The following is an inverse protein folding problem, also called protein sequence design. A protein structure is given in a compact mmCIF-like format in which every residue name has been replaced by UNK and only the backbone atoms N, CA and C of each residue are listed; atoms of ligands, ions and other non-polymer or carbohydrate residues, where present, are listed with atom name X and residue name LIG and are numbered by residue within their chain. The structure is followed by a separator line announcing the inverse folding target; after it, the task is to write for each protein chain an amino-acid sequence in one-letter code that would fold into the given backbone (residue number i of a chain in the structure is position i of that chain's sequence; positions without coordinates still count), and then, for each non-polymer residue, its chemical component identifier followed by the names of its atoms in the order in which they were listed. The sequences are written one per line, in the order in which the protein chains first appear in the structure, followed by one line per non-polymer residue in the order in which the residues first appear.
data_IF_019063667220
#
_entry.id   IF_019063667220
#
_cell.length_a   1.000
_cell.length_b   1.000
_cell.length_c   1.000
_cell.angle_alpha   90.00
_cell.angle_beta   90.00
_cell.angle_gamma   90.00
#
_symmetry.space_group_name_H-M   'P 1'
#
loop_
_entity.id
_entity.type
_entity.pdbx_description
1 polymer ?
#
# COMPACT_ATOMS: atom_id res chain seq x y z
N UNK A 1 56.82 4.09 -41.25
CA UNK A 1 56.30 4.32 -42.47
C UNK A 1 55.60 3.45 -43.11
N UNK A 2 54.58 3.81 -43.83
CA UNK A 2 53.67 3.25 -44.62
C UNK A 2 52.24 2.88 -43.55
N UNK A 3 51.04 3.11 -44.74
CA UNK A 3 49.39 3.03 -44.90
C UNK A 3 48.99 1.67 -45.62
N UNK A 4 47.89 1.31 -45.50
CA UNK A 4 47.51 0.86 -46.97
C UNK A 4 46.28 -0.78 -45.88
N UNK A 5 45.10 -1.14 -46.43
CA UNK A 5 44.32 -0.41 -47.48
C UNK A 5 42.87 -1.20 -46.68
N UNK A 6 41.88 -1.04 -47.74
CA UNK A 6 40.35 -0.71 -46.94
C UNK A 6 39.91 -2.46 -47.34
N UNK A 7 39.00 -3.27 -46.83
CA UNK A 7 37.79 -4.13 -47.22
C UNK A 7 36.93 -4.16 -46.34
N UNK A 8 35.72 -3.30 -47.45
CA UNK A 8 34.21 -3.77 -46.98
C UNK A 8 33.37 -4.55 -47.80
N UNK A 9 32.66 -5.78 -47.42
CA UNK A 9 31.82 -6.62 -47.98
C UNK A 9 30.77 -6.35 -47.47
N UNK A 10 29.86 -6.15 -48.32
CA UNK A 10 27.83 -6.38 -48.10
C UNK A 10 27.76 -7.50 -48.04
N UNK A 11 26.79 -8.09 -47.52
CA UNK A 11 25.46 -9.38 -47.64
C UNK A 11 24.19 -8.55 -47.81
N UNK A 12 23.68 -9.10 -48.94
CA UNK A 12 21.93 -8.74 -49.58
C UNK A 12 21.48 -10.19 -49.04
N UNK A 13 20.01 -9.58 -48.53
CA UNK A 13 19.11 -10.38 -49.06
C UNK A 13 17.69 -10.05 -49.06
N UNK A 14 17.00 -10.68 -49.41
CA UNK A 14 15.96 -9.70 -50.64
C UNK A 14 14.53 -9.29 -49.37
N UNK A 15 13.59 -8.48 -49.95
CA UNK A 15 12.27 -8.14 -49.51
C UNK A 15 11.27 -9.25 -50.28
N UNK A 16 10.14 -9.62 -49.53
CA UNK A 16 9.22 -9.69 -50.29
C UNK A 16 7.88 -8.62 -49.70
N UNK A 17 7.13 -8.55 -50.93
CA UNK A 17 6.02 -7.00 -50.34
C UNK A 17 4.58 -7.62 -50.44
N UNK A 18 4.00 -6.97 -49.79
CA UNK A 18 2.65 -7.40 -49.91
C UNK A 18 1.52 -5.35 -50.00
N UNK A 19 0.39 -5.59 -50.75
CA UNK A 19 0.45 -4.31 -51.62
C UNK A 19 -1.28 -4.20 -51.06
N UNK A 20 -1.72 -3.14 -50.64
CA UNK A 20 -3.35 -2.63 -51.07
C UNK A 20 -3.37 -1.39 -50.91
N UNK A 21 -3.85 -0.55 -51.70
CA UNK A 21 -4.26 0.74 -52.10
C UNK A 21 -4.63 1.70 -51.20
N UNK A 22 -4.64 2.88 -51.99
CA UNK A 22 -5.47 4.24 -51.63
C UNK A 22 -6.58 5.09 -52.44
N UNK A 23 -7.42 5.42 -51.53
CA UNK A 23 -8.70 6.34 -52.62
C UNK A 23 -8.35 7.81 -52.10
N UNK A 24 -9.16 8.24 -52.42
CA UNK A 24 -8.73 9.93 -52.66
C UNK A 24 -9.88 10.78 -52.84
N UNK A 25 -9.97 11.98 -51.70
CA UNK A 25 -10.80 13.10 -52.36
C UNK A 25 -11.78 13.27 -51.99
N UNK A 26 -12.79 14.91 -51.56
CA UNK A 26 -11.91 16.12 -51.93
C UNK A 26 -12.02 17.08 -51.25
N UNK A 27 -11.25 18.26 -52.51
CA UNK A 27 -10.83 19.47 -51.42
C UNK A 27 -11.53 20.66 -50.78
N UNK A 28 -11.45 21.56 -50.33
CA UNK A 28 -11.47 22.94 -50.83
C UNK A 28 -10.73 23.35 -49.74
N UNK A 29 -10.39 25.23 -50.23
CA UNK A 29 -9.98 26.21 -50.14
C UNK A 29 -9.53 26.90 -49.16
N UNK A 30 -8.36 27.68 -48.49
CA UNK A 30 -8.70 29.30 -48.61
C UNK A 30 -7.07 30.24 -47.58
N UNK A 31 -6.31 30.36 -48.17
CA UNK A 31 -5.95 31.91 -47.69
C UNK A 31 -4.96 32.38 -47.09
N UNK A 32 -3.22 32.19 -47.71
CA UNK A 32 -2.58 32.65 -46.61
C UNK A 32 -2.58 34.19 -46.55
N UNK A 33 -1.92 35.45 -46.05
CA UNK A 33 -0.31 35.35 -45.93
C UNK A 33 -0.33 36.25 -44.71
N UNK A 34 1.00 36.07 -43.48
CA UNK A 34 1.98 36.79 -44.79
C UNK A 34 3.53 36.26 -43.86
N UNK A 35 4.68 36.74 -43.93
CA UNK A 35 5.99 36.31 -43.76
C UNK A 35 6.72 37.60 -42.88
N UNK A 36 7.41 37.17 -41.84
CA UNK A 36 8.12 38.66 -40.97
C UNK A 36 9.69 37.83 -40.70
N UNK A 37 10.45 38.60 -41.13
CA UNK A 37 12.15 38.12 -40.78
C UNK A 37 12.71 38.68 -39.20
N UNK A 38 13.65 37.57 -38.39
CA UNK A 38 13.96 38.12 -37.22
C UNK A 38 14.81 39.22 -37.19
N UNK A 39 14.91 40.28 -36.48
CA UNK A 39 15.97 41.43 -36.72
C UNK A 39 16.70 41.23 -35.48
N UNK A 40 18.07 41.66 -35.62
CA UNK A 40 19.12 41.50 -34.58
C UNK A 40 19.10 42.33 -33.62
N UNK A 41 20.08 42.15 -32.22
CA UNK A 41 19.90 42.95 -31.13
C UNK A 41 20.75 43.66 -31.48
N UNK A 42 21.00 44.90 -30.68
CA UNK A 42 22.30 45.76 -30.82
C UNK A 42 21.85 46.18 -29.18
N UNK A 43 23.19 46.41 -28.73
CA UNK A 43 23.41 46.26 -26.80
C UNK A 43 23.30 47.83 -26.75
N UNK A 44 22.76 48.62 -25.44
CA UNK A 44 23.14 49.50 -24.84
C UNK A 44 22.99 48.92 -23.06
N UNK A 45 24.34 49.58 -22.39
CA UNK A 45 24.36 49.14 -20.93
C UNK A 45 23.59 50.93 -20.10
N UNK A 46 23.15 50.90 -19.00
CA UNK A 46 23.43 51.78 -17.83
C UNK A 46 23.48 51.01 -16.68
N UNK A 47 24.17 51.49 -15.79
CA UNK A 47 24.65 50.80 -14.55
C UNK A 47 24.92 51.99 -13.60
N UNK A 48 24.35 51.53 -11.76
CA UNK A 48 23.61 51.38 -11.14
C UNK A 48 22.81 51.88 -9.92
N UNK A 49 21.72 51.36 -9.39
CA UNK A 49 21.69 51.84 -8.05
C UNK A 49 20.80 50.82 -7.49
N UNK A 50 21.04 50.31 -5.85
CA UNK A 50 20.68 49.85 -4.88
C UNK A 50 19.31 49.32 -5.00
N UNK A 51 18.93 47.72 -4.34
CA UNK A 51 17.56 47.47 -3.60
C UNK A 51 17.37 47.36 -2.50
N UNK A 52 15.95 47.69 -2.23
CA UNK A 52 15.46 47.34 -0.59
C UNK A 52 15.62 46.05 -0.29
N UNK A 53 15.30 46.28 1.13
CA UNK A 53 15.41 44.24 1.36
C UNK A 53 14.05 43.94 1.61
N UNK A 54 13.12 43.24 1.18
CA UNK A 54 12.06 42.56 2.14
C UNK A 54 12.57 41.26 2.55
N UNK A 55 11.80 40.89 4.12
CA UNK A 55 12.31 39.79 4.87
C UNK A 55 11.15 38.95 4.54
N UNK A 56 12.02 37.69 3.86
CA UNK A 56 11.43 36.40 3.71
C UNK A 56 12.22 35.41 4.78
N UNK A 57 11.69 35.37 6.42
CA UNK A 57 11.93 34.53 7.26
C UNK A 57 11.78 33.16 6.19
N UNK A 58 12.55 31.87 6.89
CA UNK A 58 12.14 30.34 6.63
C UNK A 58 11.85 30.03 7.59
N UNK A 59 10.58 29.69 7.85
CA UNK A 59 10.12 28.94 9.18
C UNK A 59 10.68 27.42 8.56
N UNK A 60 11.97 27.13 9.92
CA UNK A 60 12.33 25.81 9.78
C UNK A 60 11.62 24.86 10.81
N UNK A 61 10.38 24.18 9.96
CA UNK A 61 10.48 22.71 10.99
C UNK A 61 11.27 21.83 11.42
N UNK A 62 11.80 21.55 12.37
CA UNK A 62 12.67 20.41 12.94
C UNK A 62 11.76 19.14 13.69
N UNK A 63 12.84 18.59 13.41
CA UNK A 63 12.34 17.18 13.78
C UNK A 63 11.28 15.68 13.26
N UNK A 64 11.97 14.70 12.73
CA UNK A 64 11.71 13.76 11.94
C UNK A 64 11.38 12.46 12.40
N UNK A 65 10.32 12.91 13.67
CA UNK A 65 10.03 11.61 14.64
C UNK A 65 8.78 10.54 13.87
N UNK A 66 9.37 9.77 13.23
CA UNK A 66 8.43 8.76 12.55
C UNK A 66 8.42 7.42 13.19
N UNK A 67 7.20 7.29 14.11
CA UNK A 67 6.86 5.94 14.58
C UNK A 67 5.95 5.16 13.76
N UNK A 68 6.83 4.73 13.49
CA UNK A 68 6.11 3.25 12.35
C UNK A 68 7.24 2.29 12.58
N UNK A 69 7.39 2.09 14.16
CA UNK A 69 7.36 1.18 14.77
C UNK A 69 6.83 -0.32 15.37
N UNK A 70 7.18 -1.23 15.36
CA UNK A 70 6.43 -2.02 16.41
C UNK A 70 6.22 -2.57 17.85
N UNK A 71 4.94 -1.77 17.82
CA UNK A 71 4.57 -1.99 19.59
C UNK A 71 4.61 -3.50 20.14
N UNK A 72 5.56 -4.41 20.32
CA UNK A 72 5.52 -5.65 20.29
C UNK A 72 5.73 -5.82 21.79
N UNK A 73 4.53 -5.16 23.06
CA UNK A 73 4.62 -5.51 24.27
C UNK A 73 3.63 -7.03 24.10
N UNK A 74 3.97 -7.88 24.17
CA UNK A 74 3.58 -9.56 24.60
C UNK A 74 3.34 -9.48 26.28
N UNK A 75 2.34 -8.51 26.51
CA UNK A 75 1.94 -9.09 27.54
C UNK A 75 0.81 -10.32 27.25
N UNK A 76 1.20 -11.55 28.22
CA UNK A 76 0.46 -12.69 28.18
C UNK A 76 -0.53 -12.30 28.80
N UNK A 77 -1.62 -12.42 28.60
CA UNK A 77 -3.37 -12.55 29.51
C UNK A 77 -4.24 -13.80 29.50
N UNK A 78 -3.95 -14.16 30.73
CA UNK A 78 -4.86 -15.71 30.18
C UNK A 78 -6.18 -15.32 30.06
N UNK A 79 -7.01 -15.73 29.21
CA UNK A 79 -8.34 -15.41 29.21
C UNK A 79 -9.13 -16.37 29.88
N UNK A 80 -9.74 -15.87 30.68
CA UNK A 80 -10.79 -16.26 31.49
C UNK A 80 -12.61 -16.33 31.27
N UNK A 81 -12.91 -17.51 30.95
CA UNK A 81 -14.04 -17.66 30.06
C UNK A 81 -15.27 -17.50 30.76
N UNK A 82 -16.21 -16.43 30.60
CA UNK A 82 -17.23 -16.04 31.02
C UNK A 82 -18.42 -16.40 29.82
N UNK A 83 -19.12 -17.48 30.25
CA UNK A 83 -20.35 -18.23 29.10
C UNK A 83 -21.59 -17.32 29.89
N UNK A 84 -21.75 -16.55 28.25
CA UNK A 84 -23.54 -15.84 28.18
C UNK A 84 -23.52 -16.79 26.84
N UNK A 85 -25.35 -17.07 26.45
CA UNK A 85 -25.82 -17.93 25.60
C UNK A 85 -26.36 -17.28 24.72
N UNK A 86 -25.46 -16.88 24.06
CA UNK A 86 -25.94 -15.88 22.37
C UNK A 86 -27.27 -16.63 21.53
N UNK A 87 -27.91 -15.54 21.27
CA UNK A 87 -29.22 -15.99 20.28
C UNK A 87 -28.58 -16.19 18.86
N UNK A 88 -29.54 -17.19 18.14
CA UNK A 88 -29.06 -17.61 17.07
C UNK A 88 -28.73 -16.18 15.72
N UNK A 89 -27.66 -15.71 15.57
CA UNK A 89 -27.20 -14.95 14.71
C UNK A 89 -27.16 -15.68 12.99
N UNK A 90 -27.71 -15.49 12.08
CA UNK A 90 -27.84 -16.07 10.99
C UNK A 90 -26.25 -16.11 10.21
N UNK A 91 -25.90 -17.48 9.79
CA UNK A 91 -24.62 -18.16 9.98
C UNK A 91 -23.72 -17.38 8.69
N UNK A 92 -22.78 -16.77 8.65
CA UNK A 92 -21.90 -16.57 8.24
C UNK A 92 -21.65 -17.36 6.84
N UNK A 93 -21.79 -16.75 5.27
CA UNK A 93 -21.65 -17.91 4.45
C UNK A 93 -20.46 -18.62 4.23
N UNK A 94 -20.64 -19.83 3.63
CA UNK A 94 -19.52 -21.26 4.35
C UNK A 94 -18.25 -20.77 3.63
N UNK A 95 -17.34 -20.98 4.20
CA UNK A 95 -16.09 -20.32 4.04
C UNK A 95 -15.47 -20.85 2.70
N UNK A 96 -15.19 -19.72 2.08
CA UNK A 96 -14.27 -20.25 0.16
C UNK A 96 -13.36 -21.26 0.53
N UNK A 97 -13.89 -22.70 -0.01
CA UNK A 97 -12.72 -23.78 -0.29
C UNK A 97 -11.46 -22.73 -0.37
N UNK A 98 -10.54 -23.78 0.61
CA UNK A 98 -8.53 -22.92 0.48
C UNK A 98 -8.26 -23.05 -1.16
N UNK A 99 -7.46 -22.27 -0.97
CA UNK A 99 -6.74 -22.53 -2.68
C UNK A 99 -6.24 -23.62 -3.12
N UNK A 100 -6.74 -23.88 -4.66
CA UNK A 100 -6.06 -25.57 -4.61
C UNK A 100 -4.25 -25.64 -4.63
N UNK A 101 -3.77 -24.42 -4.68
CA UNK A 101 -2.38 -24.05 -4.56
C UNK A 101 -1.94 -24.51 -2.91
N UNK A 102 -2.37 -24.55 -2.10
CA UNK A 102 -2.26 -25.02 -1.17
C UNK A 102 -2.03 -26.03 -0.37
N UNK A 103 -2.61 -27.09 -1.55
CA UNK A 103 -2.73 -28.39 -1.22
C UNK A 103 -0.96 -28.69 -1.77
N UNK A 104 -0.59 -28.08 -2.66
CA UNK A 104 0.66 -28.23 -3.07
C UNK A 104 1.98 -28.50 -1.72
N UNK A 105 2.65 -29.47 -2.09
CA UNK A 105 3.80 -29.63 -1.22
C UNK A 105 5.03 -28.62 -2.00
N UNK A 106 5.87 -28.38 -0.89
CA UNK A 106 7.03 -27.82 -1.75
C UNK A 106 7.44 -28.07 -3.05
N UNK A 107 7.75 -29.56 -3.18
CA UNK A 107 8.69 -30.28 -4.13
C UNK A 107 7.12 -29.67 -5.43
N UNK A 108 6.16 -29.78 -5.03
CA UNK A 108 5.28 -29.90 -6.89
C UNK A 108 5.38 -28.58 -6.52
N UNK A 109 5.27 -27.32 -5.81
CA UNK A 109 5.22 -25.82 -6.10
C UNK A 109 6.47 -25.45 -6.59
N UNK A 110 6.98 -25.81 -6.54
CA UNK A 110 8.96 -25.84 -7.55
C UNK A 110 9.02 -26.23 -8.73
N UNK A 111 8.23 -27.85 -8.55
CA UNK A 111 8.64 -28.32 -9.77
C UNK A 111 7.23 -27.46 -11.00
N UNK A 112 6.10 -26.78 -10.41
CA UNK A 112 5.07 -25.69 -11.01
C UNK A 112 5.88 -24.54 -11.42
N UNK A 113 5.94 -24.14 -10.44
CA UNK A 113 6.78 -23.04 -10.81
C UNK A 113 8.04 -22.84 -11.98
N UNK A 114 8.88 -23.95 -12.12
CA UNK A 114 9.73 -24.10 -12.87
C UNK A 114 8.99 -24.60 -14.17
N UNK A 115 7.83 -25.31 -14.43
CA UNK A 115 7.13 -25.65 -15.95
C UNK A 115 6.25 -24.05 -16.39
N UNK A 116 5.78 -23.67 -15.14
CA UNK A 116 4.90 -22.47 -15.30
C UNK A 116 5.14 -21.48 -14.19
N UNK A 117 5.81 -19.97 -13.89
CA UNK A 117 5.93 -19.14 -13.27
C UNK A 117 4.77 -18.77 -12.98
N UNK A 118 3.79 -18.29 -13.31
CA UNK A 118 2.61 -17.94 -13.61
C UNK A 118 1.70 -18.88 -12.51
N UNK A 119 1.49 -19.81 -13.48
CA UNK A 119 0.68 -21.05 -12.34
C UNK A 119 0.78 -21.29 -11.14
N UNK A 120 1.38 -20.59 -10.18
CA UNK A 120 1.70 -20.35 -8.83
C UNK A 120 1.12 -19.36 -8.05
N UNK A 121 0.40 -18.54 -8.97
CA UNK A 121 -0.20 -16.93 -8.73
C UNK A 121 0.85 -16.84 -8.08
N UNK A 122 0.22 -14.99 -7.19
CA UNK A 122 1.36 -14.27 -6.50
C UNK A 122 1.81 -14.83 -5.40
N UNK A 123 2.88 -14.46 -4.74
CA UNK A 123 3.78 -14.86 -3.92
C UNK A 123 3.98 -13.78 -2.72
N UNK A 124 3.39 -13.45 -1.59
CA UNK A 124 4.00 -12.67 -0.95
C UNK A 124 5.22 -13.25 -0.15
N UNK A 125 6.50 -12.38 0.26
CA UNK A 125 7.17 -12.69 0.10
C UNK A 125 8.04 -12.15 1.64
N UNK A 126 8.26 -12.44 3.03
CA UNK A 126 9.41 -11.41 3.77
C UNK A 126 8.36 -10.86 4.57
N UNK A 127 9.02 -9.99 4.92
CA UNK A 127 7.80 -8.77 5.67
C UNK A 127 7.50 -7.83 5.28
N UNK A 128 6.33 -7.45 5.35
CA UNK A 128 6.30 -5.66 4.37
C UNK A 128 7.30 -4.66 4.31
N UNK A 129 8.19 -4.68 5.24
CA UNK A 129 9.29 -3.71 5.53
C UNK A 129 10.28 -4.26 4.94
N UNK A 130 10.42 -5.60 4.73
CA UNK A 130 11.59 -6.52 4.32
C UNK A 130 11.17 -7.74 3.38
N UNK A 131 10.91 -7.52 2.24
CA UNK A 131 10.33 -7.99 1.74
C UNK A 131 9.98 -8.34 0.13
N UNK A 132 9.62 -9.33 -0.46
CA UNK A 132 9.44 -8.93 -2.39
C UNK A 132 8.10 -10.00 -2.89
N UNK A 133 7.58 -9.45 -3.49
CA UNK A 133 6.90 -9.51 -4.50
C UNK A 133 7.18 -10.82 -5.47
N UNK A 134 6.71 -12.02 -5.86
CA UNK A 134 6.80 -12.37 -7.20
C UNK A 134 5.58 -12.84 -7.80
N UNK A 135 5.57 -12.80 -9.34
CA UNK A 135 4.06 -12.87 -9.75
C UNK A 135 2.70 -11.95 -9.07
N UNK A 136 3.33 -10.60 -8.85
CA UNK A 136 2.23 -9.88 -8.57
C UNK A 136 1.25 -9.55 -9.30
N UNK A 137 -0.34 -9.08 -9.04
CA UNK A 137 -1.11 -8.84 -9.72
C UNK A 137 -1.06 -7.15 -9.82
N UNK A 138 -1.34 -6.79 -11.36
CA UNK A 138 -1.46 -5.29 -11.26
C UNK A 138 -3.08 -4.76 -10.86
N UNK A 139 -3.37 -3.71 -10.42
CA UNK A 139 -4.52 -3.44 -10.06
C UNK A 139 -5.08 -2.83 -11.45
N UNK A 140 -6.29 -3.67 -11.61
CA UNK A 140 -7.20 -3.24 -13.00
C UNK A 140 -7.72 -1.79 -12.95
N UNK A 141 -7.60 -1.15 -14.40
CA UNK A 141 -8.54 0.03 -15.06
C UNK A 141 -9.92 -0.26 -13.90
N UNK A 142 -10.86 0.77 -13.86
CA UNK A 142 -12.19 1.02 -13.35
C UNK A 142 -12.94 2.31 -13.67
N UNK A 143 -13.60 2.78 -13.55
CA UNK A 143 -14.67 3.73 -13.74
C UNK A 143 -14.69 4.12 -11.76
N UNK A 144 -14.49 3.41 -11.14
CA UNK A 144 -14.83 3.51 -9.89
C UNK A 144 -13.66 3.93 -8.71
N UNK A 145 -12.42 3.80 -9.59
CA UNK A 145 -11.17 4.33 -8.90
C UNK A 145 -10.24 4.48 -10.07
N UNK A 146 -9.14 5.63 -9.10
CA UNK A 146 -7.87 6.23 -10.31
C UNK A 146 -6.73 6.03 -9.61
N UNK A 147 -6.07 4.87 -9.87
CA UNK A 147 -4.48 4.25 -9.82
C UNK A 147 -3.48 5.76 -9.89
N UNK A 148 -3.04 6.18 -8.91
CA UNK A 148 -2.30 7.53 -9.48
C UNK A 148 -0.73 6.76 -10.02
N UNK A 149 -0.28 5.86 -9.42
CA UNK A 149 0.98 5.42 -10.48
C UNK A 149 0.82 3.81 -10.78
N UNK A 150 0.85 3.58 -11.51
CA UNK A 150 0.26 2.10 -12.14
C UNK A 150 1.62 1.19 -11.97
N UNK A 151 2.80 2.27 -11.99
CA UNK A 151 3.75 1.31 -11.60
C UNK A 151 4.42 0.39 -10.40
N UNK A 152 3.55 1.46 -9.43
CA UNK A 152 3.71 0.82 -8.12
C UNK A 152 2.39 0.25 -7.62
N UNK A 153 1.60 0.12 -8.62
CA UNK A 153 0.10 -0.46 -7.90
C UNK A 153 0.30 -2.30 -8.21
N UNK A 154 1.19 -3.04 -7.69
CA UNK A 154 1.41 -4.11 -8.09
C UNK A 154 0.97 -5.05 -6.30
N UNK A 155 0.09 -5.84 -6.47
CA UNK A 155 -0.06 -6.45 -5.13
C UNK A 155 -0.16 -8.18 -5.19
N UNK A 156 -0.29 -8.59 -4.10
CA UNK A 156 -1.06 -10.13 -4.08
C UNK A 156 -2.29 -9.73 -4.76
N UNK A 157 -2.82 -11.07 -5.44
CA UNK A 157 -4.46 -11.42 -5.80
C UNK A 157 -5.29 -11.08 -4.52
N UNK A 158 -4.91 -11.42 -3.21
CA UNK A 158 -6.01 -11.11 -1.94
C UNK A 158 -6.05 -9.64 -1.89
N UNK A 159 -4.88 -9.02 -1.84
CA UNK A 159 -4.84 -7.14 -2.03
C UNK A 159 -5.54 -7.22 -3.00
N UNK A 160 -5.54 -6.85 -4.04
CA UNK A 160 -5.82 -6.38 -5.13
C UNK A 160 -7.67 -6.49 -5.66
N UNK A 161 -7.74 -7.88 -4.84
CA UNK A 161 -9.06 -8.35 -4.74
C UNK A 161 -10.31 -7.68 -3.56
N UNK A 162 -9.19 -7.24 -2.42
CA UNK A 162 -9.87 -7.00 -1.61
C UNK A 162 -10.19 -5.15 -1.51
N UNK A 163 -9.44 -4.76 -2.17
CA UNK A 163 -9.03 -3.19 -2.51
C UNK A 163 -10.83 -2.79 -3.19
N UNK A 164 -10.97 -4.25 -4.62
CA UNK A 164 -11.42 -3.74 -5.61
C UNK A 164 -13.23 -3.92 -4.89
N UNK A 165 -13.28 -4.78 -4.25
CA UNK A 165 -14.03 -5.25 -3.40
C UNK A 165 -15.20 -4.29 -2.56
N UNK A 166 -14.06 -3.68 -1.46
CA UNK A 166 -14.51 -2.27 -1.34
C UNK A 166 -14.95 -1.17 -1.10
N UNK A 167 -14.18 -0.91 -2.45
CA UNK A 167 -14.79 0.63 -3.27
C UNK A 167 -16.26 0.25 -3.95
N UNK A 168 -16.00 -1.22 -4.70
CA UNK A 168 -17.37 -1.37 -5.01
C UNK A 168 -18.34 -1.59 -4.76
N UNK A 169 -18.18 -2.16 -3.50
CA UNK A 169 -19.91 -1.94 -2.47
C UNK A 169 -19.89 -0.38 -2.38
N UNK A 170 -18.95 0.27 -1.53
CA UNK A 170 -19.58 2.16 -1.58
C UNK A 170 -20.08 2.36 -2.97
N UNK A 171 -19.58 2.15 -3.85
CA UNK A 171 -20.14 2.40 -5.29
C UNK A 171 -21.76 1.74 -5.51
N UNK A 172 -21.93 0.57 -4.91
CA UNK A 172 -23.85 0.00 -5.13
C UNK A 172 -24.28 0.66 -3.85
N UNK A 173 -23.39 0.61 -2.63
CA UNK A 173 -24.83 1.22 -1.61
C UNK A 173 -24.96 2.71 -1.29
N UNK A 174 -23.31 3.25 -2.30
CA UNK A 174 -23.79 5.10 -2.18
C UNK A 174 -23.90 5.75 -3.73
N UNK A 175 -25.34 5.33 -4.41
CA UNK A 175 -25.25 5.62 -5.75
C UNK A 175 -24.14 7.38 -5.66
N UNK A 176 -23.95 7.69 -6.97
CA UNK A 176 -22.68 8.53 -7.58
C UNK A 176 -21.74 8.82 -6.77
N UNK A 177 -21.25 7.57 -5.88
CA UNK A 177 -19.81 7.87 -5.46
C UNK A 177 -18.62 8.03 -6.06
N UNK A 178 -17.78 9.07 -6.19
CA UNK A 178 -17.17 9.35 -6.70
C UNK A 178 -16.22 8.34 -6.79
N UNK A 179 -14.99 8.36 -7.96
CA UNK A 179 -13.72 7.45 -8.39
C UNK A 179 -12.71 7.57 -7.22
N UNK A 180 -12.98 6.55 -6.33
CA UNK A 180 -11.11 6.37 -5.65
C UNK A 180 -10.15 6.95 -5.56
N UNK A 181 -8.97 7.23 -4.85
CA UNK A 181 -7.47 7.23 -5.18
C UNK A 181 -6.93 6.13 -4.91
N UNK A 182 -6.41 5.59 -5.56
CA UNK A 182 -5.55 4.36 -4.81
C UNK A 182 -3.85 4.94 -5.41
N UNK A 183 -3.35 4.75 -4.51
CA UNK A 183 -2.04 5.25 -4.30
C UNK A 183 -1.17 3.81 -4.38
N UNK A 184 0.72 3.77 -3.58
CA UNK A 184 0.94 2.51 -3.60
C UNK A 184 0.51 1.71 -3.00
N UNK A 185 0.55 0.06 -3.77
CA UNK A 185 0.45 -0.90 -3.66
C UNK A 185 1.93 -1.55 -3.19
N UNK A 186 2.85 -1.59 -4.19
CA UNK A 186 4.19 -2.75 -4.24
C UNK A 186 4.50 -2.25 -5.62
N UNK A 187 6.20 -1.94 -5.60
CA UNK A 187 6.75 -2.67 -7.37
C UNK A 187 5.98 -3.83 -7.58
N UNK A 188 6.50 -3.64 -9.12
CA UNK A 188 5.87 -5.14 -9.68
C UNK A 188 7.07 -6.42 -9.09
N UNK A 189 8.03 -5.96 -8.15
CA UNK A 189 8.97 -7.10 -7.70
C UNK A 189 8.51 -6.96 -5.88
N UNK A 190 7.89 -6.22 -5.78
CA UNK A 190 7.88 -5.44 -4.12
C UNK A 190 9.66 -4.84 -3.80
N UNK A 191 9.84 -5.17 -2.76
CA UNK A 191 11.36 -4.67 -2.32
C UNK A 191 10.96 -3.24 -2.14
N UNK A 192 11.87 -2.28 -1.34
CA UNK A 192 12.03 -1.37 -0.88
C UNK A 192 11.67 -0.33 -1.94
N UNK A 193 10.79 0.67 -1.32
CA UNK A 193 9.86 1.38 -2.73
C UNK A 193 10.31 2.77 -1.47
N UNK A 194 10.96 3.83 -2.33
CA UNK A 194 10.69 5.19 -1.65
C UNK A 194 9.91 6.10 -2.23
N UNK A 195 9.16 6.78 -1.27
CA UNK A 195 9.88 6.85 0.02
C UNK A 195 9.03 6.05 1.56
N UNK A 196 8.27 5.04 1.18
CA UNK A 196 7.84 4.32 2.46
C UNK A 196 8.89 3.10 3.00
N UNK A 197 8.48 2.84 4.14
CA UNK A 197 9.22 1.77 5.17
C UNK A 197 8.58 0.68 4.63
N UNK A 198 7.47 0.31 4.17
CA UNK A 198 6.15 -0.92 4.22
C UNK A 198 6.11 -1.00 2.43
N UNK A 199 5.33 -1.90 1.93
CA UNK A 199 5.14 -1.85 0.78
C UNK A 199 5.79 -2.74 -0.15
N UNK A 200 6.82 -3.47 0.25
CA UNK A 200 7.90 -3.87 -0.44
C UNK A 200 7.33 -5.89 -0.35
N UNK A 201 6.00 -6.34 0.34
CA UNK A 201 5.31 -8.00 -0.26
C UNK A 201 4.60 -7.42 -0.94
N UNK A 202 3.49 -6.65 -1.23
CA UNK A 202 2.42 -6.61 -2.23
C UNK A 202 0.74 -6.58 -0.90
N UNK A 203 1.18 -6.53 0.41
CA UNK A 203 0.16 -6.57 0.73
C UNK A 203 -0.33 -5.12 1.91
N UNK A 204 0.24 -3.99 1.51
CA UNK A 204 0.14 -2.76 2.30
C UNK A 204 -0.20 -1.94 0.83
N UNK A 205 -0.96 -0.74 1.50
CA UNK A 205 -1.84 -0.16 0.08
C UNK A 205 -2.23 1.24 0.87
N UNK A 206 -1.53 2.34 -0.10
CA UNK A 206 -2.64 3.86 0.27
C UNK A 206 -3.67 4.02 -0.61
N UNK A 207 -4.25 4.80 0.62
CA UNK A 207 -5.70 4.57 -0.28
C UNK A 207 -6.00 6.41 -0.30
N UNK A 208 -7.09 7.16 -0.52
CA UNK A 208 -7.67 8.42 -0.87
C UNK A 208 -8.81 8.16 0.53
N UNK A 209 -8.97 8.77 1.30
CA UNK A 209 -10.20 9.61 1.30
C UNK A 209 -11.48 9.88 0.57
N UNK A 210 -12.74 9.41 0.75
CA UNK A 210 -14.41 9.95 0.21
C UNK A 210 -14.06 11.40 0.45
N UNK A 211 -14.19 12.59 -0.64
CA UNK A 211 -14.17 14.18 0.03
C UNK A 211 -15.27 14.87 -0.48
N UNK A 212 -16.12 15.31 -0.37
CA UNK A 212 -17.23 16.56 -0.73
C UNK A 212 -16.28 18.02 -0.69
N UNK A 213 -16.08 18.48 -1.79
CA UNK A 213 -16.11 18.08 -3.12
C UNK A 213 -15.22 17.25 -3.47
N UNK A 214 -15.76 15.65 -4.21
CA UNK A 214 -14.73 14.98 -4.97
C UNK A 214 -13.37 15.55 -5.68
N UNK A 215 -12.29 14.64 -4.97
CA UNK A 215 -10.60 15.03 -5.52
C UNK A 215 -10.24 13.25 -5.96
N UNK A 216 -9.65 14.11 -6.90
CA UNK A 216 -8.48 12.25 -7.73
C UNK A 216 -7.12 12.27 -7.18
N UNK A 217 -6.88 13.04 -6.44
CA UNK A 217 -5.47 13.20 -5.56
C UNK A 217 -5.61 13.05 -3.64
N UNK A 218 -4.51 12.56 -3.12
CA UNK A 218 -4.77 12.54 -2.12
C UNK A 218 -4.36 14.10 -1.26
N UNK A 219 -5.56 14.55 -0.53
CA UNK A 219 -5.85 15.53 0.36
C UNK A 219 -5.97 15.35 1.76
N UNK A 220 -5.43 15.87 2.55
CA UNK A 220 -5.66 16.53 4.25
C UNK A 220 -7.02 16.07 4.12
N UNK A 221 -7.69 15.37 4.97
CA UNK A 221 -9.26 15.17 5.24
C UNK A 221 -9.46 16.50 6.44
N UNK A 222 -10.89 16.83 6.47
CA UNK A 222 -11.06 18.19 7.09
C UNK A 222 -12.83 17.58 7.42
N UNK A 223 -12.92 18.40 8.48
CA UNK A 223 -14.49 18.06 8.87
C UNK A 223 -15.17 18.86 7.82
N UNK A 224 -14.63 20.20 7.10
CA UNK A 224 -14.85 21.20 5.99
C UNK A 224 -15.02 19.99 4.72
N UNK A 225 -14.16 18.80 4.43
CA UNK A 225 -13.83 18.46 3.11
C UNK A 225 -14.27 16.94 3.13
N UNK A 226 -14.31 16.28 4.08
CA UNK A 226 -14.36 14.60 4.12
C UNK A 226 -16.17 14.16 4.29
N UNK A 227 -16.29 13.40 2.90
CA UNK A 227 -17.33 12.88 3.19
C UNK A 227 -17.36 11.08 3.99
N UNK A 228 -18.02 11.82 5.30
CA UNK A 228 -17.71 11.00 6.42
C UNK A 228 -19.05 10.02 6.41
N UNK A 229 -19.97 9.58 5.41
CA UNK A 229 -21.15 8.73 4.97
C UNK A 229 -20.10 7.76 4.59
N UNK A 230 -19.35 8.26 3.14
CA UNK A 230 -18.79 6.86 1.86
C UNK A 230 -17.29 6.60 2.77
N UNK A 231 -17.02 7.81 3.38
CA UNK A 231 -15.42 6.94 3.93
C UNK A 231 -15.76 6.52 5.16
N UNK A 232 -16.65 6.38 6.14
CA UNK A 232 -16.58 5.31 7.04
C UNK A 232 -17.33 3.84 6.22
N UNK A 233 -18.73 4.01 5.43
CA UNK A 233 -18.88 2.76 4.48
C UNK A 233 -17.28 1.97 3.85
N UNK A 234 -16.42 2.92 3.48
CA UNK A 234 -15.63 2.26 3.23
C UNK A 234 -14.46 1.25 4.18
N UNK A 235 -14.39 2.16 5.36
CA UNK A 235 -13.10 1.77 6.40
C UNK A 235 -14.10 0.08 6.88
N UNK A 236 -15.46 0.75 7.13
CA UNK A 236 -16.26 -0.51 7.77
C UNK A 236 -16.14 -1.75 6.83
N UNK A 237 -16.38 -1.63 5.07
CA UNK A 237 -16.50 -2.75 4.46
C UNK A 237 -15.38 -3.51 4.47
N UNK A 238 -13.53 -2.53 4.81
CA UNK A 238 -11.93 -3.05 4.77
C UNK A 238 -12.30 -3.72 6.22
N UNK A 239 -12.79 -3.51 7.49
CA UNK A 239 -12.29 -4.24 8.55
C UNK A 239 -13.55 -5.37 8.57
N UNK A 240 -14.68 -5.21 8.44
CA UNK A 240 -15.24 -6.33 8.45
C UNK A 240 -15.54 -6.95 7.04
N UNK A 241 -15.28 -7.01 5.81
CA UNK A 241 -15.16 -7.94 4.96
C UNK A 241 -13.75 -8.38 4.10
N UNK A 242 -13.06 -7.64 4.65
CA UNK A 242 -11.82 -7.97 4.33
C UNK A 242 -10.43 -8.68 5.27
N UNK A 243 -9.58 -9.16 4.87
CA UNK A 243 -8.49 -9.90 6.02
C UNK A 243 -7.75 -9.04 6.19
N UNK A 244 -7.64 -7.87 7.09
CA UNK A 244 -7.30 -7.12 7.61
C UNK A 244 -5.80 -7.21 8.26
N UNK A 245 -4.49 -6.74 8.65
CA UNK A 245 -4.01 -7.14 9.78
C UNK A 245 -3.90 -5.65 10.64
N UNK A 246 -4.01 -4.33 9.90
CA UNK A 246 -3.79 -3.14 10.27
C UNK A 246 -4.17 -1.98 9.04
N UNK A 247 -5.16 -0.92 10.06
CA UNK A 247 -5.09 0.22 9.00
C UNK A 247 -4.91 1.22 9.97
N UNK A 248 -4.06 2.43 9.04
CA UNK A 248 -3.40 3.56 9.68
C UNK A 248 -4.22 5.11 8.97
N UNK A 249 -4.72 5.52 10.14
CA UNK A 249 -5.96 6.93 9.92
C UNK A 249 -5.15 7.66 11.03
N UNK A 250 -4.78 8.95 10.45
CA UNK A 250 -4.56 10.59 11.46
C UNK A 250 -6.16 10.54 12.65
N UNK A 251 -5.49 10.70 14.18
CA UNK A 251 -6.47 10.35 14.84
C UNK A 251 -7.53 11.43 15.24
N UNK A 252 -7.16 12.49 14.25
CA UNK A 252 -8.47 14.02 13.87
C UNK A 252 -9.35 13.06 13.33
N UNK A 253 -8.96 12.64 11.51
CA UNK A 253 -9.69 11.92 11.00
C UNK A 253 -10.61 10.50 11.93
N UNK A 254 -9.84 9.48 12.73
CA UNK A 254 -10.55 8.64 13.33
C UNK A 254 -12.00 9.50 14.29
N UNK A 255 -11.76 10.49 14.54
CA UNK A 255 -12.53 10.87 15.49
C UNK A 255 -13.81 11.30 14.54
N UNK A 256 -13.68 11.78 14.07
CA UNK A 256 -14.44 12.30 13.07
C UNK A 256 -15.62 11.28 12.26
N UNK A 257 -14.93 10.40 11.40
CA UNK A 257 -15.41 8.76 11.52
C UNK A 257 -16.33 8.11 12.80
N UNK A 258 -15.82 8.18 13.88
CA UNK A 258 -16.54 7.45 15.09
C UNK A 258 -17.53 8.56 15.77
N UNK A 259 -17.32 10.02 15.67
CA UNK A 259 -18.47 10.89 15.76
C UNK A 259 -19.80 10.75 14.65
N UNK A 260 -19.37 10.47 13.53
CA UNK A 260 -20.07 10.10 12.41
C UNK A 260 -20.96 8.67 12.67
N UNK A 261 -20.03 7.62 12.88
CA UNK A 261 -20.85 6.28 13.30
C UNK A 261 -21.98 6.46 14.26
N UNK A 262 -21.75 7.03 15.75
CA UNK A 262 -22.15 7.44 16.35
C UNK A 262 -23.49 7.97 16.33
N UNK A 263 -24.03 8.95 15.37
CA UNK A 263 -24.84 9.40 14.87
C UNK A 263 -25.50 8.75 14.23
N UNK A 264 -25.05 7.68 13.75
CA UNK A 264 -25.64 6.82 12.56
C UNK A 264 -26.13 5.60 13.58
N UNK A 265 -25.80 5.26 14.69
CA UNK A 265 -26.30 4.07 15.33
C UNK A 265 -25.32 3.05 15.87
N UNK A 266 -24.40 3.15 15.22
CA UNK A 266 -23.34 2.37 15.07
C UNK A 266 -23.26 1.46 16.68
N UNK A 267 -22.75 0.15 16.70
CA UNK A 267 -22.61 -0.38 17.73
C UNK A 267 -21.02 0.07 18.38
N UNK A 268 -20.82 0.83 19.72
CA UNK A 268 -20.04 1.57 20.44
C UNK A 268 -19.16 0.16 20.86
N UNK A 269 -19.15 -1.15 21.13
CA UNK A 269 -18.50 -1.73 21.90
C UNK A 269 -17.67 -2.31 20.66
N UNK A 270 -17.99 -2.34 18.98
CA UNK A 270 -17.42 -2.26 18.02
C UNK A 270 -16.90 -1.63 17.73
N UNK A 271 -16.82 -0.31 17.73
CA UNK A 271 -16.21 1.25 17.13
C UNK A 271 -14.88 0.93 18.31
N UNK A 272 -15.28 0.35 19.58
CA UNK A 272 -13.70 0.57 20.55
C UNK A 272 -12.64 -0.63 19.94
N UNK A 273 -13.33 -1.43 19.77
CA UNK A 273 -12.38 -2.54 18.73
C UNK A 273 -11.77 -2.26 17.94
N UNK A 274 -12.33 -1.61 17.24
CA UNK A 274 -11.77 -0.94 15.58
C UNK A 274 -11.28 0.25 15.90
N UNK A 275 -10.90 1.39 16.70
CA UNK A 275 -10.88 2.44 16.16
C UNK A 275 -10.08 2.99 17.56
N UNK A 276 -8.79 2.97 17.45
CA UNK A 276 -7.61 3.58 18.62
C UNK A 276 -8.21 4.67 19.62
N UNK A 277 -9.40 5.97 18.89
CA UNK A 277 -9.36 6.89 19.84
C UNK A 277 -10.69 6.92 20.52
N UNK A 278 -11.34 5.79 21.11
CA UNK A 278 -12.18 5.59 21.54
C UNK A 278 -12.37 4.57 22.87
N UNK A 279 -10.93 3.51 22.33
CA UNK A 279 -11.08 2.08 23.72
C UNK A 279 -9.77 2.14 24.27
N UNK A 280 -9.58 1.45 25.61
CA UNK A 280 -8.33 0.65 25.52
C UNK A 280 -8.11 -0.85 25.20
N UNK A 281 -9.07 -1.02 24.40
CA UNK A 281 -8.52 -2.52 23.34
C UNK A 281 -7.06 -2.50 22.67
N UNK A 282 -6.42 -3.38 23.44
CA UNK A 282 -4.96 -3.46 23.74
C UNK A 282 -4.76 -3.33 22.04
N UNK A 283 -5.14 -4.22 20.85
CA UNK A 283 -4.59 -4.23 19.58
C UNK A 283 -5.90 -3.47 18.73
N UNK A 284 -6.12 -2.02 18.06
CA UNK A 284 -7.19 -1.79 17.29
C UNK A 284 -7.00 -2.43 16.37
N UNK A 285 -7.87 -2.03 15.65
CA UNK A 285 -7.06 -2.46 13.90
C UNK A 285 -6.91 -1.27 13.26
N UNK A 286 -7.61 -0.08 13.24
CA UNK A 286 -7.06 1.19 13.14
C UNK A 286 -6.92 1.94 14.16
N UNK A 287 -5.50 2.70 13.96
CA UNK A 287 -4.78 2.95 14.76
C UNK A 287 -3.98 4.34 14.16
N UNK A 288 -3.41 5.20 14.61
CA UNK A 288 -2.85 6.54 14.17
C UNK A 288 -1.32 6.01 13.99
N UNK A 289 -1.17 6.52 13.07
CA UNK A 289 0.30 7.28 12.41
C UNK A 289 0.29 8.81 12.05
N UNK A 290 1.75 9.55 11.91
CA UNK A 290 1.95 10.80 11.77
C UNK A 290 1.86 10.59 9.87
N UNK A 291 1.28 11.90 9.84
CA UNK A 291 1.53 11.65 7.60
C UNK A 291 -0.04 11.56 7.44
N UNK A 292 -0.56 10.63 8.09
CA UNK A 292 -1.63 9.86 6.89
C UNK A 292 -3.11 10.08 7.84
N UNK A 293 -3.03 11.44 7.33
CA UNK A 293 -4.20 12.61 6.96
C UNK A 293 -4.75 13.08 6.32
N UNK A 294 -3.98 12.96 4.69
CA UNK A 294 -4.46 12.65 3.35
C UNK A 294 -4.93 11.58 3.08
N UNK A 295 -4.51 10.15 2.87
CA UNK A 295 -4.66 8.86 2.66
C UNK A 295 -4.85 8.45 4.03
N UNK A 296 -5.51 6.80 3.53
CA UNK A 296 -5.46 5.93 5.12
C UNK A 296 -4.79 4.48 4.18
N UNK A 297 -3.84 3.99 4.91
CA UNK A 297 -2.70 3.29 4.69
C UNK A 297 -3.50 1.80 5.37
N UNK A 298 -3.51 0.84 4.74
CA UNK A 298 -4.21 -0.25 4.76
C UNK A 298 -2.69 -1.85 4.57
N UNK A 299 -3.13 -2.76 5.63
CA UNK A 299 -2.26 -3.94 5.20
C UNK A 299 -3.53 -5.23 5.25
N UNK A 300 -2.92 -5.74 4.24
CA UNK A 300 -3.83 -7.01 4.53
C UNK A 300 -3.06 -8.33 4.70
N UNK A 301 -3.48 -9.31 5.16
CA UNK A 301 -2.86 -10.53 5.90
C UNK A 301 -2.64 -11.63 4.15
N UNK A 302 -3.37 -11.36 3.17
CA UNK A 302 -3.40 -12.00 1.89
C UNK A 302 -2.86 -13.45 2.75
N UNK A 303 -3.28 -14.66 3.44
CA UNK A 303 -2.79 -15.45 3.81
C UNK A 303 -2.23 -16.67 2.64
N UNK A 304 -2.99 -16.73 1.53
CA UNK A 304 -2.91 -17.71 0.40
C UNK A 304 -1.13 -17.03 -0.16
N UNK A 305 -1.03 -15.88 -0.48
CA UNK A 305 0.50 -15.17 -0.88
C UNK A 305 1.52 -15.65 0.05
N UNK A 306 1.23 -15.39 1.27
CA UNK A 306 1.98 -15.62 2.09
C UNK A 306 2.79 -16.54 2.67
N UNK A 307 1.52 -17.62 2.60
CA UNK A 307 1.91 -19.07 2.88
C UNK A 307 2.54 -19.99 1.44
N UNK A 308 2.45 -19.43 0.33
CA UNK A 308 2.79 -20.11 -0.69
C UNK A 308 4.24 -19.34 -0.74
N UNK A 309 4.37 -18.17 -0.62
CA UNK A 309 5.71 -16.98 -0.45
C UNK A 309 6.72 -17.98 0.60
N UNK A 310 6.20 -18.30 1.54
CA UNK A 310 6.82 -18.86 2.98
C UNK A 310 7.86 -20.21 2.24
N UNK A 311 6.61 -21.16 1.49
CA UNK A 311 7.01 -22.28 0.89
C UNK A 311 7.88 -22.27 -0.32
N UNK A 312 7.89 -21.23 -0.95
CA UNK A 312 8.69 -20.92 -2.05
C UNK A 312 10.32 -20.14 -1.92
N UNK A 313 10.17 -19.48 -0.90
CA UNK A 313 11.26 -18.89 -0.45
C UNK A 313 12.84 -19.14 -0.56
N UNK A 314 12.85 -20.50 -0.03
CA UNK A 314 13.95 -21.28 -0.28
C UNK A 314 14.37 -21.33 -1.36
N UNK A 315 13.03 -22.25 -2.39
CA UNK A 315 14.11 -22.03 -3.89
C UNK A 315 14.43 -21.31 -4.69
N UNK A 316 12.80 -20.20 -4.86
CA UNK A 316 13.02 -19.07 -5.34
C UNK A 316 14.53 -17.78 -5.24
N UNK A 317 14.93 -18.15 -3.80
CA UNK A 317 16.51 -17.23 -3.22
C UNK A 317 17.61 -18.53 -4.44
N UNK A 318 17.50 -20.15 -4.75
CA UNK A 318 18.41 -20.38 -5.50
C UNK A 318 18.36 -20.11 -6.47
N UNK A 319 17.27 -20.31 -7.57
CA UNK A 319 16.94 -19.53 -8.66
C UNK A 319 17.24 -17.90 -8.73
N UNK A 320 17.70 -17.12 -7.65
CA UNK A 320 18.02 -16.13 -7.89
C UNK A 320 16.69 -14.71 -8.14
N UNK A 321 15.58 -15.59 -8.01
CA UNK A 321 14.42 -14.88 -8.49
C UNK A 321 14.12 -13.74 -6.79
N UNK A 322 13.86 -14.40 -5.55
CA UNK A 322 13.80 -13.79 -4.62
C UNK A 322 15.37 -13.24 -3.77
N UNK A 323 15.13 -11.63 -3.49
CA UNK A 323 16.33 -11.01 -3.37
C UNK A 323 16.81 -11.61 -1.74
N UNK A 324 17.94 -11.57 -1.71
CA UNK A 324 18.23 -12.23 -0.73
C UNK A 324 18.29 -12.34 0.70
N UNK A 325 17.60 -10.96 1.15
CA UNK A 325 17.29 -10.59 1.73
C UNK A 325 15.95 -11.20 2.65
N UNK A 326 15.23 -12.27 1.88
CA UNK A 326 13.74 -12.22 1.96
C UNK A 326 13.27 -13.79 2.91
N UNK A 327 14.98 -14.31 3.27
CA UNK A 327 14.58 -15.61 4.05
C UNK A 327 16.29 -15.53 4.78
N UNK A 328 16.99 -14.65 5.07
CA UNK A 328 17.96 -14.77 5.55
C UNK A 328 17.79 -13.97 6.76
N UNK A 329 18.19 -14.63 7.82
CA UNK A 329 18.23 -13.60 9.61
C UNK A 329 19.44 -12.41 9.29
N UNK A 330 20.18 -12.62 8.34
CA UNK A 330 21.00 -11.73 8.30
C UNK A 330 21.15 -11.10 6.53
N UNK A 331 21.43 -10.04 6.38
CA UNK A 331 21.72 -8.74 5.15
C UNK A 331 23.06 -8.73 4.99
N UNK A 332 23.22 -9.62 3.66
CA UNK A 332 25.09 -8.71 3.83
C UNK A 332 25.09 -7.05 2.72
N UNK A 333 24.65 -6.19 3.62
CA UNK A 333 24.76 -4.52 3.08
C UNK A 333 25.91 -4.02 2.61
N UNK A 334 26.51 -3.40 1.44
CA UNK A 334 27.64 -2.83 0.68
C UNK A 334 27.26 -1.37 0.67
N UNK A 335 27.54 -0.44 2.00
CA UNK A 335 27.08 0.62 2.26
C UNK A 335 27.56 1.36 1.47
N UNK A 336 26.34 2.72 0.84
CA UNK A 336 26.59 3.65 -0.30
C UNK A 336 26.96 4.91 0.42
N UNK A 337 26.99 5.99 -0.37
CA UNK A 337 27.28 7.48 0.10
C UNK A 337 25.72 7.82 0.64
N UNK A 338 25.82 8.54 1.84
CA UNK A 338 24.29 8.55 2.61
C UNK A 338 23.89 7.23 3.64
N UNK A 339 24.17 6.56 3.32
CA UNK A 339 23.65 5.63 4.18
C UNK A 339 24.53 5.46 5.88
N UNK A 340 23.53 5.67 6.80
CA UNK A 340 23.89 5.64 7.86
C UNK A 340 23.33 4.15 8.95
N UNK A 341 24.14 3.73 9.90
CA UNK A 341 23.10 2.84 10.81
C UNK A 341 21.74 2.93 11.00
N UNK A 342 21.32 4.55 11.57
CA UNK A 342 19.89 4.70 11.63
C UNK A 342 19.08 4.23 10.26
N UNK A 343 19.90 5.13 9.21
CA UNK A 343 19.06 4.64 7.56
C UNK A 343 19.22 3.25 7.81
N UNK A 344 20.03 1.83 7.56
CA UNK A 344 19.88 0.82 7.50
C UNK A 344 19.14 0.11 8.62
N UNK A 345 18.92 0.42 9.75
CA UNK A 345 18.31 0.25 10.46
C UNK A 345 16.72 0.35 10.09
N UNK A 346 16.49 1.40 10.00
CA UNK A 346 14.76 1.91 9.42
C UNK A 346 14.75 1.21 7.95
N UNK A 347 15.54 0.77 7.01
CA UNK A 347 15.38 0.08 5.50
C UNK A 347 15.29 -1.37 6.04
N UNK A 348 15.91 -1.71 6.61
CA UNK A 348 15.93 -3.25 6.79
C UNK A 348 15.15 -3.94 8.30
N UNK A 349 13.98 -2.83 8.99
CA UNK A 349 12.91 -3.26 9.81
C UNK A 349 14.09 -3.89 11.06
N UNK A 350 15.44 -3.41 11.26
CA UNK A 350 16.18 -3.69 12.63
C UNK A 350 16.45 -3.07 13.58
N UNK A 351 17.32 -3.22 14.15
CA UNK A 351 17.85 -1.74 15.28
C UNK A 351 19.54 -1.51 14.87
N UNK A 352 19.89 -0.57 15.57
CA UNK A 352 21.43 0.05 15.05
C UNK A 352 22.21 -0.80 16.01
N UNK A 353 21.76 -1.29 17.26
CA UNK A 353 22.23 -1.86 18.38
C UNK A 353 22.72 -3.59 18.14
N UNK A 354 21.49 -3.89 16.97
CA UNK A 354 21.82 -5.42 16.07
C UNK A 354 22.82 -5.64 15.27
N UNK A 355 22.74 -3.86 14.24
CA UNK A 355 23.47 -4.44 13.59
C UNK A 355 24.92 -3.65 14.13
N UNK A 356 25.10 -3.04 15.26
CA UNK A 356 26.28 -2.60 15.80
C UNK A 356 27.07 -4.16 16.30
N UNK A 357 26.02 -5.19 17.00
CA UNK A 357 26.40 -5.98 17.34
C UNK A 357 26.75 -7.29 16.46
N UNK A 358 26.23 -7.25 15.59
CA UNK A 358 26.57 -8.41 14.21
C UNK A 358 27.78 -8.00 13.38
N UNK A 359 28.49 -6.70 13.73
CA UNK A 359 29.27 -6.22 12.85
C UNK A 359 30.74 -5.87 13.88
N UNK A 360 30.68 -6.15 15.15
CA UNK A 360 31.57 -5.48 16.05
C UNK A 360 31.75 -3.94 15.94
N UNK A 361 31.04 -2.92 15.59
CA UNK A 361 30.88 -1.49 15.93
C UNK A 361 30.95 -1.00 17.46
N UNK A 362 31.82 0.00 17.61
CA UNK A 362 31.42 0.58 18.88
C UNK A 362 30.90 1.93 18.93
N UNK A 363 30.46 2.47 17.73
CA UNK A 363 29.99 3.71 17.63
C UNK A 363 28.99 3.51 16.36
N UNK A 364 28.66 4.49 15.74
CA UNK A 364 27.12 4.63 14.62
C UNK A 364 28.15 4.64 13.34
N UNK A 365 29.58 4.87 12.97
CA UNK A 365 30.09 5.26 12.02
C UNK A 365 29.99 3.74 10.84
N UNK A 366 29.58 4.33 9.98
CA UNK A 366 30.13 3.12 8.51
C UNK A 366 30.60 3.63 7.90
N UNK A 367 31.62 2.92 6.84
CA UNK A 367 32.38 3.51 6.04
C UNK A 367 31.90 3.18 4.45
N UNK A 368 31.47 3.79 3.49
CA UNK A 368 31.17 3.65 2.61
C UNK A 368 32.32 2.49 1.47
N UNK A 369 31.38 1.80 0.65
CA UNK A 369 32.25 0.45 0.56
C UNK A 369 32.51 -0.86 1.29
N UNK A 370 32.24 -0.61 1.97
CA UNK A 370 32.32 -1.50 3.40
C UNK A 370 30.88 -2.26 3.18
N UNK A 371 31.15 -3.86 2.80
CA UNK A 371 29.83 -4.59 3.49
C UNK A 371 29.52 -4.66 4.72
N UNK A 372 28.48 -4.68 5.59
CA UNK A 372 28.31 -4.89 6.86
C UNK A 372 26.55 -6.00 6.98
N UNK A 373 27.26 -6.96 7.82
CA UNK A 373 26.12 -7.82 8.15
C UNK A 373 24.55 -6.95 9.38
N UNK A 374 23.38 -6.91 8.09
CA UNK A 374 22.54 -5.91 9.08
C UNK A 374 21.41 -7.44 9.93
N UNK A 375 21.21 -7.66 10.75
CA UNK A 375 20.19 -8.72 11.13
C UNK A 375 18.93 -8.40 11.00
N UNK A 376 18.15 -8.73 9.57
CA UNK A 376 16.83 -8.33 9.44
C UNK A 376 16.45 -9.59 11.14
N UNK A 377 15.46 -8.65 11.69
CA UNK A 377 14.52 -10.08 12.44
C UNK A 377 14.15 -10.80 11.35
N UNK A 378 14.87 -12.66 11.98
CA UNK A 378 13.54 -13.17 11.79
C UNK A 378 12.36 -13.25 11.27
N UNK A 379 12.21 -13.05 9.92
CA UNK A 379 10.41 -14.00 9.50
C UNK A 379 10.19 -14.65 10.87
N UNK A 380 9.86 -14.48 11.81
CA UNK A 380 9.53 -15.80 12.78
C UNK A 380 8.31 -16.79 12.04
N UNK A 381 9.30 -18.30 11.93
CA UNK A 381 9.10 -18.88 10.93
C UNK A 381 7.53 -18.88 11.02
N UNK A 382 6.54 -18.58 9.87
CA UNK A 382 5.30 -18.40 10.33
C UNK A 382 4.44 -18.89 11.11
N UNK A 383 3.80 -18.26 12.54
CA UNK A 383 3.14 -19.30 13.47
C UNK A 383 2.44 -20.10 12.33
N UNK A 384 1.93 -21.69 12.22
CA UNK A 384 1.07 -22.15 11.48
C UNK A 384 0.47 -21.97 10.44
N UNK A 385 0.50 -21.09 9.55
CA UNK A 385 -0.25 -20.02 8.76
C UNK A 385 -0.42 -19.02 9.74
N UNK A 386 -0.36 -17.84 9.40
CA UNK A 386 -0.34 -16.41 10.49
C UNK A 386 -2.16 -16.70 10.91
N UNK A 387 -2.52 -16.67 12.17
CA UNK A 387 -4.03 -16.84 12.37
C UNK A 387 -4.46 -15.82 11.51
N UNK A 388 -5.59 -15.93 10.79
CA UNK A 388 -6.72 -14.77 10.08
C UNK A 388 -7.16 -14.32 10.96
N UNK A 389 -6.74 -12.68 11.45
CA UNK A 389 -7.08 -12.18 12.39
C UNK A 389 -8.78 -12.26 11.88
N UNK A 390 -9.63 -12.69 13.06
CA UNK A 390 -11.15 -12.89 12.60
C UNK A 390 -11.67 -11.53 12.66
N UNK A 391 -12.18 -11.31 11.53
CA UNK A 391 -12.86 -10.05 10.74
C UNK A 391 -14.18 -9.79 11.93
N UNK A 392 -13.53 -7.92 12.40
CA UNK A 392 -14.72 -7.11 12.63
C UNK A 392 -15.88 -7.04 12.70
N UNK A 393 -16.80 -7.90 12.32
CA UNK A 393 -18.17 -7.49 11.87
C UNK A 393 -19.20 -6.84 12.80
N UNK A 394 -18.94 -6.07 11.99
CA UNK A 394 -20.12 -5.08 12.89
C UNK A 394 -21.40 -5.83 13.37
N UNK A 395 -22.12 -6.17 14.53
CA UNK A 395 -23.16 -7.00 15.01
C UNK A 395 -24.67 -6.12 14.11
N UNK A 396 -25.45 -6.97 13.50
CA UNK A 396 -26.45 -6.33 13.20
C UNK A 396 -26.79 -4.74 13.47
N UNK A 397 -27.73 -3.81 12.92
CA UNK A 397 -28.26 -2.87 13.46
C UNK A 397 -29.54 -3.12 14.35
N UNK A 398 -29.27 -2.76 15.38
CA UNK A 398 -29.87 -2.81 16.71
C UNK A 398 -31.49 -2.51 16.46
N UNK A 399 -32.46 -3.07 16.07
CA UNK A 399 -33.74 -2.66 15.63
C UNK A 399 -34.01 -1.76 16.45
N UNK A 400 -34.70 -0.46 16.04
CA UNK A 400 -35.19 0.28 16.79
C UNK A 400 -36.36 0.30 17.34
N UNK A 401 -35.85 0.24 19.07
CA UNK A 401 -37.07 -0.40 19.89
C UNK A 401 -38.57 0.78 19.77
N UNK A 402 -38.94 0.05 19.03
CA UNK A 402 -40.26 1.04 18.35
C UNK A 402 -41.24 1.68 19.96
N UNK A 403 -40.98 3.28 19.73
CA UNK A 403 -41.41 4.19 20.53
C UNK A 403 -43.12 3.72 20.46
N UNK A 404 -43.66 2.84 20.95
CA UNK A 404 -45.14 2.11 21.72
C UNK A 404 -45.35 3.53 22.95
N UNK A 405 -45.16 4.69 22.62
CA UNK A 405 -46.24 5.68 23.72
C UNK A 405 -47.16 5.16 23.37
N UNK A 406 -47.88 3.98 24.69
CA UNK A 406 -49.05 4.03 24.55
C UNK A 406 -49.84 5.28 25.38
N UNK A 407 -51.22 5.60 25.11
CA UNK A 407 -52.09 6.42 25.10
C UNK A 407 -51.92 6.59 27.05
N UNK A 408 -51.44 7.73 27.46
CA UNK A 408 -51.61 8.09 28.57
C UNK A 408 -53.41 8.26 29.25
N UNK A 409 -53.92 7.18 29.24
CA UNK A 409 -55.13 6.87 30.40
C UNK A 409 -54.75 7.07 31.93
N UNK A 410 -54.94 7.91 32.33
CA UNK A 410 -55.72 7.54 33.83
C UNK A 410 -56.84 9.27 34.07
N UNK A 411 -57.35 9.71 34.22
CA UNK A 411 -58.30 10.99 34.80
C UNK A 411 -59.38 10.49 34.90
N UNK A 412 -59.60 10.90 36.47
CA UNK A 412 -60.76 11.09 37.07
C UNK A 412 -60.66 10.91 38.52
#
# INVERSE_FOLDING_TARGET
MRRWFFGLVFLVFPGCAATAPAEAGPKTSGRAPMLVQPVQATARKPAPIATPVATNEPAADPDDDDEEGPDDDEAEAAEAEGSDAEAPVAAPPPPKPPSPLLALSVTQLEARYRSDPASVGPLSLGATNAGALVNGVQMPKSEKWIVQDPSCAWGTQETVDAIARSIEKVAAEHPGAPPLAIGHISSKKGGHLSPHRSHQSGRDVDLGYYHNPPKTTFVRATESNLDLERTFAFVKTIVSESDVELVLIDTAVQRLLVAHALRKGEDEAWLDQVFQVRGKHPRPVVRHARGHGNHLHVRYVSPVAQELGRRAGAFLKREKVAPPHVADAVVMHKARSGDTLQILARRYGTTVEAIQGANGLKTIDIKMGRTYRIPVPKPQAPPKAPPVPKRRVAPPPRAAAGATRGPSAHGR
#
